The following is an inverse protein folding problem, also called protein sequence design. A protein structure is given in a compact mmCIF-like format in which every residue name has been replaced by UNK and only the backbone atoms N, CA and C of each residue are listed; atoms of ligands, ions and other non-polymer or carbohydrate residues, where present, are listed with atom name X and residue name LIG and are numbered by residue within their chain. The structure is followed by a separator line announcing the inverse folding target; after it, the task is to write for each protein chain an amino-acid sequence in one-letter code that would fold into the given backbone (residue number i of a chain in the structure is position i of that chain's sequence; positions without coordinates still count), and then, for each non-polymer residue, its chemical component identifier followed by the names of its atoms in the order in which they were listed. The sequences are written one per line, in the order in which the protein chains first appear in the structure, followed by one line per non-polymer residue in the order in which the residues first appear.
data_IF_406237880029
#
_entry.id   IF_406237880029
#
_cell.length_a   1.000
_cell.length_b   1.000
_cell.length_c   1.000
_cell.angle_alpha   90.00
_cell.angle_beta   90.00
_cell.angle_gamma   90.00
#
_symmetry.space_group_name_H-M   'P 1'
#
loop_
_entity.id
_entity.type
_entity.pdbx_description
1 polymer ?
#
# COMPACT_ATOMS: atom_id res chain seq x y z
N UNK A 1 -1.11 -11.70 4.50
CA UNK A 1 -0.23 -10.99 5.05
C UNK A 1 0.60 -10.71 6.10
N UNK A 2 1.70 -11.42 6.52
CA UNK A 2 2.35 -11.51 8.06
C UNK A 2 2.44 -10.04 8.65
N UNK A 3 1.45 -9.73 9.20
CA UNK A 3 1.53 -8.23 9.94
C UNK A 3 2.92 -7.98 10.72
N UNK A 4 3.44 -8.44 11.40
CA UNK A 4 5.14 -8.80 11.99
C UNK A 4 6.07 -8.04 10.83
N UNK A 5 6.03 -8.73 9.83
CA UNK A 5 6.88 -8.09 8.70
C UNK A 5 6.17 -7.04 7.91
N UNK A 6 5.05 -6.19 8.00
CA UNK A 6 4.54 -5.25 7.52
C UNK A 6 5.36 -4.10 8.61
N UNK A 7 5.09 -4.69 9.90
CA UNK A 7 5.47 -3.64 10.88
C UNK A 7 6.99 -3.57 10.94
N UNK A 8 7.75 -4.50 10.46
CA UNK A 8 9.38 -4.43 9.95
C UNK A 8 9.54 -3.25 9.05
N UNK A 9 8.95 -3.06 7.74
CA UNK A 9 9.07 -1.97 6.84
C UNK A 9 8.68 -0.90 7.05
N UNK A 10 6.89 -0.54 7.93
CA UNK A 10 6.72 0.36 8.12
C UNK A 10 6.05 0.31 9.71
N UNK A 11 7.26 1.06 10.55
CA UNK A 11 7.31 0.79 12.37
C UNK A 11 6.16 1.55 12.51
N UNK A 12 5.19 1.98 12.09
CA UNK A 12 4.37 2.80 12.08
C UNK A 12 3.06 2.82 11.48
N UNK A 13 2.78 1.98 10.68
CA UNK A 13 1.56 1.50 10.30
C UNK A 13 0.11 1.28 10.56
N UNK A 14 -0.56 2.20 9.89
CA UNK A 14 -1.47 2.62 9.80
C UNK A 14 -2.53 1.21 10.55
N UNK A 15 -3.47 0.99 11.63
CA UNK A 15 -4.17 0.07 12.25
C UNK A 15 -5.15 -0.53 10.97
N UNK A 16 -5.46 0.44 10.30
CA UNK A 16 -6.59 -0.14 9.14
C UNK A 16 -5.92 -0.53 8.05
N UNK A 17 -5.12 0.06 7.90
CA UNK A 17 -3.99 -0.37 6.72
C UNK A 17 -3.92 -1.69 7.13
N UNK A 18 -2.88 -1.90 8.15
CA UNK A 18 -2.74 -3.37 8.15
C UNK A 18 -3.77 -4.26 8.51
N UNK A 19 -5.17 -3.93 8.74
CA UNK A 19 -6.36 -5.08 8.30
C UNK A 19 -6.39 -5.22 7.44
N UNK A 20 -6.58 -4.40 6.22
CA UNK A 20 -6.06 -4.53 4.81
C UNK A 20 -5.19 -5.40 4.16
N UNK A 21 -4.09 -5.43 4.77
CA UNK A 21 -3.22 -5.93 4.31
C UNK A 21 -3.36 -7.55 4.76
N UNK A 22 -3.87 -7.74 5.93
CA UNK A 22 -3.87 -9.31 6.68
C UNK A 22 -4.94 -10.19 5.93
N UNK A 23 -5.88 -9.13 4.81
CA UNK A 23 -6.52 -10.23 3.89
C UNK A 23 -5.69 -10.48 2.30
N UNK A 24 -4.97 -9.93 2.18
CA UNK A 24 -4.15 -10.26 1.28
C UNK A 24 -3.25 -11.16 1.32
N UNK A 25 -3.19 -12.12 0.12
CA UNK A 25 -2.34 -13.82 0.58
C UNK A 25 -0.99 -13.01 1.02
N UNK A 26 -0.12 -14.10 1.35
CA UNK A 26 1.37 -13.65 1.69
C UNK A 26 2.00 -13.47 0.18
N UNK A 27 2.88 -12.44 0.00
CA UNK A 27 3.12 -12.94 -1.25
C UNK A 27 4.71 -14.13 -1.59
N UNK A 28 4.94 -14.32 -3.11
CA UNK A 28 5.67 -15.62 -2.79
C UNK A 28 7.06 -14.69 -2.79
N UNK A 29 8.21 -15.71 -2.58
CA UNK A 29 9.53 -15.32 -1.91
C UNK A 29 10.59 -14.37 -2.72
N UNK A 30 9.87 -14.70 -4.78
CA UNK A 30 10.28 -14.19 -5.19
C UNK A 30 10.12 -12.63 -5.13
N UNK A 31 8.65 -12.56 -5.01
CA UNK A 31 7.96 -11.01 -4.89
C UNK A 31 7.98 -10.58 -4.01
N UNK A 32 8.53 -11.09 -3.09
CA UNK A 32 8.48 -10.51 -1.59
C UNK A 32 9.72 -9.57 -1.44
N UNK A 33 10.45 -8.99 -1.65
CA UNK A 33 11.53 -8.58 -1.58
C UNK A 33 10.79 -7.17 -2.75
N UNK A 34 10.30 -7.44 -3.74
CA UNK A 34 9.83 -5.99 -4.15
C UNK A 34 8.63 -5.39 -3.75
N UNK A 35 7.77 -6.12 -2.98
CA UNK A 35 6.65 -6.02 -2.34
C UNK A 35 7.21 -5.07 -0.76
N UNK A 36 8.16 -5.55 -0.62
CA UNK A 36 8.66 -4.83 0.62
C UNK A 36 9.21 -3.41 0.06
N UNK A 37 9.48 -3.63 -0.57
CA UNK A 37 10.32 -1.98 -1.61
C UNK A 37 9.01 -1.08 -1.82
N UNK A 38 8.06 -1.37 -1.93
CA UNK A 38 6.75 -0.56 -2.26
C UNK A 38 5.87 -0.24 -1.34
N UNK A 39 5.95 -1.33 0.25
CA UNK A 39 5.49 -1.49 1.02
C UNK A 39 4.78 -0.05 1.97
N UNK A 40 6.53 0.68 2.05
CA UNK A 40 6.30 2.20 2.43
C UNK A 40 5.54 3.22 1.76
N UNK A 41 5.33 3.20 0.16
CA UNK A 41 4.70 3.84 -0.56
C UNK A 41 3.26 3.66 -0.25
N UNK A 42 2.73 2.53 -0.74
CA UNK A 42 1.51 1.92 -0.58
C UNK A 42 0.97 2.45 0.82
N UNK A 43 1.31 2.51 1.90
CA UNK A 43 1.16 3.29 3.39
C UNK A 43 0.97 3.92 3.04
N UNK A 44 1.69 5.44 2.63
CA UNK A 44 1.80 6.87 2.37
C UNK A 44 0.17 7.43 1.20
N UNK A 45 0.24 6.02 0.45
CA UNK A 45 -1.02 6.35 -0.45
C UNK A 45 -2.20 6.22 -0.10
N UNK A 46 -2.20 4.84 1.09
CA UNK A 46 -3.45 4.77 1.71
C UNK A 46 -3.57 5.87 2.30
N UNK A 47 -2.79 6.28 3.67
CA UNK A 47 -2.92 7.66 4.19
C UNK A 47 -3.85 8.80 3.50
N UNK A 48 -3.03 9.12 2.46
CA UNK A 48 -3.70 10.06 0.85
C UNK A 48 -4.32 9.62 1.29
N UNK A 49 -5.11 8.46 0.22
CA UNK A 49 -6.26 8.23 -0.40
C UNK A 49 -7.38 8.44 1.21
N UNK A 50 -6.92 7.68 2.56
CA UNK A 50 -7.91 8.20 3.27
C UNK A 50 -8.44 9.65 3.73
N UNK A 51 -7.44 10.57 3.61
CA UNK A 51 -7.72 11.95 3.79
C UNK A 51 -8.59 12.62 2.72
N UNK A 52 -8.16 12.35 1.03
CA UNK A 52 -9.13 12.83 -0.01
C UNK A 52 -10.46 12.25 0.00
N UNK A 53 -10.50 11.07 0.71
CA UNK A 53 -11.88 11.08 0.81
C UNK A 53 -12.67 11.27 1.86
N UNK A 54 -12.57 11.35 2.75
CA UNK A 54 -12.57 12.24 4.52
C UNK A 54 -12.99 13.42 3.75
N UNK A 55 -12.08 14.69 3.13
CA UNK A 55 -12.28 15.67 3.20
C UNK A 55 -12.83 15.76 1.71
N UNK A 56 -13.64 14.81 0.94
CA UNK A 56 -14.30 15.16 -0.30
C UNK A 56 -13.36 15.59 -1.63
N UNK A 57 -12.27 15.40 -1.59
CA UNK A 57 -11.37 15.88 -2.53
C UNK A 57 -11.12 15.10 -3.34
N UNK A 58 -12.22 14.66 -4.47
CA UNK A 58 -12.72 14.19 -5.75
C UNK A 58 -11.17 13.79 -6.56
N UNK A 59 -10.44 15.26 -6.71
CA UNK A 59 -9.31 14.92 -7.71
C UNK A 59 -8.12 14.62 -6.85
N UNK A 60 -7.61 14.99 -5.56
CA UNK A 60 -6.79 14.37 -4.96
C UNK A 60 -6.79 12.81 -5.28
N UNK A 61 -8.38 12.31 -4.86
CA UNK A 61 -8.40 10.78 -4.66
C UNK A 61 -8.62 10.40 -5.94
N UNK A 62 -8.36 10.73 -6.97
CA UNK A 62 -8.48 10.29 -8.22
C UNK A 62 -6.88 10.47 -8.77
N UNK A 63 -6.05 11.37 -7.92
CA UNK A 63 -4.46 11.58 -8.58
C UNK A 63 -4.11 10.05 -7.99
N UNK A 64 -4.14 10.15 -6.46
CA UNK A 64 -3.56 8.97 -5.80
C UNK A 64 -3.93 7.75 -5.94
N UNK A 65 -4.85 7.43 -6.63
CA UNK A 65 -5.73 6.14 -7.40
C UNK A 65 -4.75 6.00 -8.48
N UNK A 66 -4.76 6.76 -9.41
CA UNK A 66 -3.51 6.53 -10.32
C UNK A 66 -2.11 6.21 -10.03
N UNK A 67 -1.33 6.76 -9.23
CA UNK A 67 -0.51 6.34 -8.59
C UNK A 67 -0.24 5.35 -8.00
N UNK A 68 -1.23 4.49 -7.75
CA UNK A 68 -1.85 3.51 -6.96
C UNK A 68 -1.11 2.35 -7.99
N UNK A 69 -2.34 2.78 -9.26
CA UNK A 69 -1.63 2.01 -10.45
C UNK A 69 -0.81 1.51 -11.22
N UNK A 70 0.25 2.56 -11.31
CA UNK A 70 1.35 2.70 -11.62
C UNK A 70 2.23 1.71 -10.57
N UNK A 71 2.34 1.87 -9.64
CA UNK A 71 2.69 0.49 -8.63
C UNK A 71 2.67 -0.23 -9.19
N UNK A 72 1.31 -0.65 -9.15
CA UNK A 72 0.87 -2.11 -9.18
C UNK A 72 1.55 -2.69 -10.55
N UNK A 73 1.91 -1.74 -11.70
CA UNK A 73 1.49 -1.81 -13.13
C UNK A 73 3.31 -2.33 -12.80
N UNK A 74 4.29 -1.72 -12.34
CA UNK A 74 5.85 -1.72 -12.06
C UNK A 74 5.81 -3.02 -11.24
N UNK A 75 4.91 -2.96 -10.42
CA UNK A 75 5.33 -4.77 -9.96
C UNK A 75 4.98 -5.61 -10.52
N UNK A 76 4.54 -5.77 -11.58
CA UNK A 76 3.83 -6.66 -13.08
C UNK A 76 4.72 -6.83 -13.76
N UNK A 77 5.20 -5.89 -14.41
CA UNK A 77 6.34 -6.17 -15.69
C UNK A 77 7.61 -6.14 -15.26
N UNK A 78 8.28 -6.56 -13.79
CA UNK A 78 9.44 -6.22 -13.65
C UNK A 78 9.70 -8.00 -12.97
#
# INVERSE_FOLDING_TARGET
MNTEFIIKVVPNADPEFLKVMEQIPDPSKQTQEKVMSFLQQLHDLFLQKRKAAESGDHDLFIQIMEKEMRIIAELDNN
#
